data_IF_637227804172
#
_entry.id   IF_637227804172
#
_cell.length_a   1.000
_cell.length_b   1.000
_cell.length_c   1.000
_cell.angle_alpha   90.00
_cell.angle_beta   90.00
_cell.angle_gamma   90.00
#
_symmetry.space_group_name_H-M   'P 1'
#
loop_
_entity.id
_entity.type
_entity.pdbx_description
1 polymer ?
#
# COMPACT_ATOMS: atom_id res chain seq x y z
N UNK A 1 -2.20 5.90 49.30
CA UNK A 1 -1.97 4.56 48.48
C UNK A 1 -1.21 5.02 47.16
N UNK A 2 0.24 4.43 47.31
CA UNK A 2 1.51 4.90 46.05
C UNK A 2 1.29 4.21 44.97
N UNK A 3 0.91 4.47 43.94
CA UNK A 3 0.83 3.95 42.69
C UNK A 3 1.89 3.57 42.27
N UNK A 4 2.39 2.12 41.65
CA UNK A 4 3.71 2.00 41.09
C UNK A 4 3.73 1.68 39.98
N UNK A 5 4.49 2.83 39.23
CA UNK A 5 4.57 2.72 37.56
C UNK A 5 5.06 2.10 37.26
N UNK A 6 4.81 0.98 36.16
CA UNK A 6 5.11 0.32 35.68
C UNK A 6 5.99 0.63 34.26
N UNK A 7 7.30 0.81 34.19
CA UNK A 7 8.00 1.08 32.78
C UNK A 7 7.63 -0.29 32.41
N UNK A 8 7.18 0.12 30.97
CA UNK A 8 7.34 -1.31 30.48
C UNK A 8 8.47 -0.87 29.15
N UNK A 9 9.15 -1.48 29.32
CA UNK A 9 10.68 -1.32 28.09
C UNK A 9 9.98 -2.00 26.92
N UNK A 10 9.69 -1.19 25.55
CA UNK A 10 9.24 -1.55 24.79
C UNK A 10 10.36 -1.92 23.79
N UNK A 11 10.61 -3.36 23.88
CA UNK A 11 11.45 -3.92 23.18
C UNK A 11 11.29 -3.43 21.34
N UNK A 12 11.87 -2.43 20.69
CA UNK A 12 12.27 -2.29 19.55
C UNK A 12 12.39 -3.45 18.77
N UNK A 13 11.51 -4.21 17.50
CA UNK A 13 11.85 -5.30 16.72
C UNK A 13 13.12 -4.23 16.06
N UNK A 14 14.04 -6.44 16.06
CA UNK A 14 15.26 -6.07 14.89
C UNK A 14 14.80 -5.48 13.70
N UNK A 15 15.35 -4.80 13.06
CA UNK A 15 15.26 -4.44 12.04
C UNK A 15 15.16 -5.42 10.63
N UNK A 16 14.58 -5.45 9.88
CA UNK A 16 13.53 -6.35 8.63
C UNK A 16 15.23 -6.83 8.12
N UNK A 17 16.07 -7.58 8.37
CA UNK A 17 16.97 -8.22 7.59
C UNK A 17 16.95 -8.18 6.32
N UNK A 18 16.28 -8.32 5.34
CA UNK A 18 16.67 -8.22 4.10
C UNK A 18 15.85 -7.07 3.43
N UNK A 19 15.23 -6.13 4.04
CA UNK A 19 14.86 -4.61 3.40
C UNK A 19 16.38 -3.66 3.08
N UNK A 20 16.19 -3.43 2.01
CA UNK A 20 16.82 -1.96 1.44
C UNK A 20 16.00 -0.84 0.66
N UNK A 21 16.68 0.46 1.12
CA UNK A 21 15.82 1.38 -0.05
C UNK A 21 16.58 1.46 -1.12
N UNK A 22 15.45 0.66 -2.58
CA UNK A 22 15.65 0.93 -3.65
C UNK A 22 15.00 1.96 -4.25
N UNK A 23 15.46 2.85 -5.19
CA UNK A 23 14.81 4.23 -5.97
C UNK A 23 13.53 4.01 -6.13
N UNK A 24 12.93 2.55 -6.45
CA UNK A 24 11.34 2.82 -6.71
C UNK A 24 10.76 2.66 -5.03
N UNK A 25 11.75 2.02 -4.09
CA UNK A 25 10.98 1.62 -2.30
C UNK A 25 10.75 3.26 -1.79
N UNK A 26 12.01 4.12 -2.09
CA UNK A 26 12.07 5.61 -1.83
C UNK A 26 11.18 6.25 -2.57
N UNK A 27 10.35 6.56 -3.48
CA UNK A 27 9.76 6.64 -4.49
C UNK A 27 8.50 6.76 -3.82
N UNK A 28 7.55 5.52 -3.50
CA UNK A 28 6.60 5.03 -3.14
C UNK A 28 6.44 5.24 -1.92
N UNK A 29 7.93 5.16 -0.67
CA UNK A 29 7.56 5.92 0.62
C UNK A 29 7.43 7.76 0.52
N UNK A 30 8.05 8.64 -0.19
CA UNK A 30 7.88 10.19 -0.89
C UNK A 30 6.43 10.08 -0.87
N UNK A 31 5.60 9.20 -1.66
CA UNK A 31 4.32 9.68 -1.98
C UNK A 31 3.36 9.28 -1.04
N UNK A 32 3.51 7.88 -0.02
CA UNK A 32 2.98 7.91 1.09
C UNK A 32 3.07 8.98 2.27
N UNK A 33 4.80 9.38 2.37
CA UNK A 33 4.74 10.69 2.93
C UNK A 33 4.39 11.90 3.22
N UNK A 34 4.07 12.24 1.41
CA UNK A 34 3.21 13.12 1.00
C UNK A 34 2.03 12.88 1.67
N UNK A 35 0.99 11.42 1.57
CA UNK A 35 -0.18 11.66 2.04
C UNK A 35 -0.41 12.13 3.91
N UNK A 36 0.82 11.40 4.30
CA UNK A 36 0.74 11.63 5.67
C UNK A 36 0.54 13.13 6.30
N UNK A 37 1.43 13.83 5.18
CA UNK A 37 1.23 15.33 5.39
C UNK A 37 0.46 16.43 4.31
N UNK A 38 -0.84 15.52 4.32
CA UNK A 38 -1.52 16.28 3.54
C UNK A 38 -1.18 16.94 2.40
N UNK A 39 -0.47 16.12 1.70
CA UNK A 39 0.21 16.79 0.23
C UNK A 39 -0.20 16.60 -0.72
N UNK A 40 -1.20 15.43 -0.81
CA UNK A 40 -1.69 14.83 -1.74
C UNK A 40 -3.31 13.87 -1.10
N UNK A 41 -4.03 13.41 -1.67
CA UNK A 41 -5.26 12.69 -1.27
C UNK A 41 -4.74 11.44 -1.58
N UNK A 42 -5.50 10.48 -0.65
CA UNK A 42 -5.16 8.75 -0.66
C UNK A 42 -5.27 8.34 -1.43
N UNK A 43 -6.31 8.66 -2.72
CA UNK A 43 -6.55 7.70 -4.10
C UNK A 43 -5.63 8.57 -4.89
N UNK A 44 -4.66 9.49 -4.92
CA UNK A 44 -4.13 9.95 -5.73
C UNK A 44 -2.70 9.01 -5.70
N UNK A 45 -1.97 8.60 -4.09
CA UNK A 45 -1.05 8.14 -3.97
C UNK A 45 -1.13 7.07 -4.14
N UNK A 46 -2.24 6.18 -3.59
CA UNK A 46 -2.58 4.70 -3.94
C UNK A 46 -2.48 4.69 -5.24
N UNK A 47 -3.18 5.11 -5.89
CA UNK A 47 -2.94 5.01 -7.26
C UNK A 47 -2.16 5.11 -8.07
N UNK A 48 -0.66 6.25 -7.74
CA UNK A 48 0.36 6.16 -8.03
C UNK A 48 1.22 4.92 -7.95
N UNK A 49 1.09 4.53 -6.42
CA UNK A 49 1.63 3.10 -6.29
C UNK A 49 1.26 2.24 -7.03
N UNK A 50 0.32 1.57 -7.39
CA UNK A 50 -0.25 0.38 -8.49
C UNK A 50 0.01 0.57 -9.64
N UNK A 51 0.43 2.09 -9.78
CA UNK A 51 0.82 2.25 -11.78
C UNK A 51 2.44 2.46 -11.59
N UNK A 52 2.85 2.66 -10.73
CA UNK A 52 4.54 2.34 -10.70
C UNK A 52 5.06 1.01 -10.95
N UNK A 53 4.20 0.45 -9.91
CA UNK A 53 4.85 -1.26 -9.96
C UNK A 53 4.11 -2.00 -11.36
N UNK A 54 3.23 -1.42 -12.07
CA UNK A 54 2.44 -1.98 -13.07
C UNK A 54 4.01 -1.29 -13.99
N UNK A 55 3.90 -0.30 -14.56
CA UNK A 55 4.92 0.19 -15.11
C UNK A 55 6.45 -0.33 -15.15
N UNK A 56 7.16 -0.91 -13.98
CA UNK A 56 8.00 -1.59 -13.68
C UNK A 56 8.16 -2.67 -14.20
N UNK A 57 6.84 -3.20 -14.07
CA UNK A 57 7.14 -5.07 -14.19
C UNK A 57 6.81 -5.06 -15.79
N UNK A 58 6.24 -4.22 -16.93
CA UNK A 58 5.93 -4.03 -18.12
C UNK A 58 4.34 -4.34 -18.13
N UNK A 59 3.59 -4.60 -16.77
CA UNK A 59 2.59 -5.02 -17.19
C UNK A 59 2.04 -5.92 -15.90
N UNK A 60 0.47 -5.89 -15.49
CA UNK A 60 -0.36 -6.39 -14.20
C UNK A 60 0.30 -8.29 -13.62
N UNK A 61 0.27 -8.69 -14.99
CA UNK A 61 0.38 -10.21 -14.49
C UNK A 61 1.86 -10.11 -14.32
N UNK A 62 2.43 -9.13 -14.42
CA UNK A 62 4.48 -9.66 -14.45
C UNK A 62 4.78 -8.80 -13.19
N UNK A 63 3.72 -7.69 -12.46
CA UNK A 63 4.11 -6.86 -11.72
C UNK A 63 3.29 -8.35 -10.44
N UNK A 64 2.38 -9.37 -10.34
CA UNK A 64 2.11 -10.35 -9.56
C UNK A 64 3.37 -11.22 -9.49
N UNK A 65 3.85 -11.53 -9.90
CA UNK A 65 4.85 -12.20 -9.71
C UNK A 65 6.85 -11.42 -9.89
N UNK A 66 7.06 -10.21 -10.49
CA UNK A 66 7.61 -9.69 -9.78
C UNK A 66 7.74 -9.05 -8.43
N UNK A 67 6.92 -8.78 -7.93
CA UNK A 67 6.40 -7.93 -6.64
C UNK A 67 6.00 -9.43 -5.66
N UNK A 68 5.71 -10.23 -6.17
CA UNK A 68 4.89 -11.58 -5.02
C UNK A 68 4.00 -11.14 -4.40
N UNK A 69 3.01 -10.00 -5.35
CA UNK A 69 1.70 -9.73 -4.92
C UNK A 69 0.71 -10.35 -5.85
N UNK A 70 -0.54 -11.44 -5.27
CA UNK A 70 -1.51 -11.34 -5.65
C UNK A 70 -1.88 -10.59 -6.41
N UNK A 71 -2.51 -10.70 -7.47
CA UNK A 71 -3.22 -10.07 -8.69
C UNK A 71 -4.54 -9.24 -8.05
N UNK A 72 -5.56 -9.98 -7.17
CA UNK A 72 -6.46 -9.34 -6.89
C UNK A 72 -5.96 -7.95 -5.75
N UNK A 73 -5.06 -7.97 -4.89
CA UNK A 73 -4.95 -7.30 -4.53
C UNK A 73 -4.18 -6.03 -5.28
N UNK A 74 -3.54 -6.30 -6.19
CA UNK A 74 -3.38 -5.12 -7.05
C UNK A 74 -4.33 -4.53 -8.02
N UNK A 75 -5.37 -5.15 -8.23
CA UNK A 75 -6.50 -4.70 -9.00
C UNK A 75 -7.56 -3.97 -8.21
N UNK A 76 -8.06 -4.88 -6.85
CA UNK A 76 -8.58 -4.11 -5.59
C UNK A 76 -7.91 -2.61 -5.30
N UNK A 77 -6.45 -2.46 -5.05
CA UNK A 77 -5.78 -0.75 -4.63
C UNK A 77 -6.25 -0.57 -6.05
N UNK A 78 -6.24 -0.89 -7.72
CA UNK A 78 -6.71 -0.10 -8.47
C UNK A 78 -7.99 0.08 -8.44
N UNK A 79 -9.23 -0.60 -8.32
CA UNK A 79 -10.61 -0.32 -8.35
C UNK A 79 -10.28 0.92 -7.39
N UNK A 80 -10.10 1.05 -5.51
CA UNK A 80 -10.45 1.59 -4.58
C UNK A 80 -10.14 2.96 -5.07
N UNK A 81 -8.91 3.19 -5.84
CA UNK A 81 -8.04 4.35 -6.17
C UNK A 81 -8.45 4.70 -7.21
N UNK A 82 -8.99 4.42 -7.90
CA UNK A 82 -9.58 5.02 -9.70
C UNK A 82 -10.90 5.53 -9.76
N UNK A 83 -11.51 4.63 -9.20
CA UNK A 83 -13.19 4.42 -9.10
C UNK A 83 -14.10 5.30 -8.59
N UNK A 84 -13.61 5.21 -7.21
CA UNK A 84 -13.86 6.16 -5.76
C UNK A 84 -13.53 7.81 -5.63
N UNK A 85 -14.46 8.40 -5.88
CA UNK A 85 -14.40 9.77 -5.92
C UNK A 85 -15.73 10.74 -6.06
N UNK A 86 -15.65 12.26 -5.62
CA UNK A 86 -15.94 12.80 -6.20
C UNK A 86 -15.82 13.38 -7.60
N UNK A 87 -16.37 14.19 -8.31
CA UNK A 87 -15.85 14.46 -9.75
C UNK A 87 -14.71 14.88 -10.32
N UNK A 88 -13.77 15.17 -8.68
CA UNK A 88 -12.16 16.34 -8.88
C UNK A 88 -11.57 14.93 -8.20
N UNK A 89 -11.77 13.90 -8.17
CA UNK A 89 -10.97 12.95 -7.72
C UNK A 89 -10.94 11.33 -8.29
N UNK A 90 -12.45 11.07 -8.98
CA UNK A 90 -12.10 9.99 -9.55
C UNK A 90 -11.36 9.99 -11.09
N UNK A 91 -10.74 8.87 -10.91
CA UNK A 91 -9.89 8.84 -12.53
C UNK A 91 -9.98 8.27 -13.03
N UNK A 92 -11.22 7.43 -13.03
CA UNK A 92 -11.72 6.77 -14.45
C UNK A 92 -13.53 7.08 -14.40
N UNK A 93 -14.11 7.14 -15.16
CA UNK A 93 -15.63 7.39 -15.42
C UNK A 93 -15.93 6.11 -16.28
N UNK A 94 -16.18 5.05 -15.45
CA UNK A 94 -16.81 3.62 -16.20
C UNK A 94 -18.27 3.61 -15.33
N UNK A 95 -19.70 2.89 -16.48
CA UNK A 95 -20.95 2.73 -16.30
C UNK A 95 -21.31 2.59 -14.37
N UNK A 96 -20.42 1.78 -13.66
CA UNK A 96 -20.93 1.21 -12.61
C UNK A 96 -20.22 1.63 -11.68
N UNK A 97 -19.95 3.09 -11.60
CA UNK A 97 -19.67 4.15 -10.39
C UNK A 97 -20.37 3.87 -8.73
N UNK A 98 -19.41 3.03 -8.45
CA UNK A 98 -19.91 3.18 -6.61
C UNK A 98 -19.54 4.37 -6.00
N UNK A 99 -20.74 6.11 -6.63
CA UNK A 99 -20.48 7.11 -6.36
C UNK A 99 -20.61 7.62 -4.83
N UNK A 100 -19.07 7.78 -3.95
CA UNK A 100 -19.46 7.58 -2.72
C UNK A 100 -18.17 8.33 -2.41
N UNK A 101 -17.59 8.82 -1.10
CA UNK A 101 -16.42 8.88 -0.63
C UNK A 101 -15.80 7.29 -0.25
N UNK A 102 -14.26 7.07 0.19
CA UNK A 102 -13.80 6.04 0.52
C UNK A 102 -14.37 5.69 2.15
N UNK A 103 -15.33 4.59 2.39
CA UNK A 103 -15.37 4.29 3.69
C UNK A 103 -14.25 4.15 4.41
N UNK A 104 -14.71 4.37 6.07
CA UNK A 104 -12.89 4.28 6.55
C UNK A 104 -12.29 2.76 6.60
N UNK A 105 -13.64 1.91 6.48
CA UNK A 105 -12.43 0.38 6.29
C UNK A 105 -11.78 0.33 5.00
N UNK A 106 -12.18 0.79 3.94
CA UNK A 106 -11.62 1.31 2.88
C UNK A 106 -10.19 1.87 2.59
N UNK A 107 -10.05 3.22 3.39
CA UNK A 107 -9.20 3.55 3.52
C UNK A 107 -8.47 3.04 4.28
N UNK A 108 -8.64 2.38 5.52
CA UNK A 108 -7.43 1.33 6.21
C UNK A 108 -6.82 0.79 5.74
N UNK A 109 -7.69 -0.34 4.39
CA UNK A 109 -7.27 -1.47 3.41
C UNK A 109 -6.32 -0.62 2.68
N UNK A 110 -6.70 0.54 2.02
CA UNK A 110 -5.45 1.08 0.91
C UNK A 110 -4.19 1.59 1.45
N UNK A 111 -4.56 2.15 3.03
CA UNK A 111 -3.23 2.83 3.59
C UNK A 111 -2.58 1.21 4.21
N UNK A 112 -2.80 0.34 4.46
CA UNK A 112 -2.33 -1.40 4.60
C UNK A 112 -1.62 -1.81 3.56
N UNK A 113 -2.20 -1.44 2.67
CA UNK A 113 -1.90 -2.42 1.19
C UNK A 113 -1.08 -1.56 0.73
N UNK A 114 -0.67 -0.05 0.84
CA UNK A 114 0.39 0.74 0.22
C UNK A 114 1.86 0.43 1.43
N UNK A 115 1.70 0.33 2.62
CA UNK A 115 2.53 0.19 3.44
C UNK A 115 3.26 -1.22 3.30
N UNK A 116 2.72 -2.44 2.96
CA UNK A 116 2.84 -3.73 2.72
C UNK A 116 3.33 -3.68 1.24
N UNK A 117 3.14 -3.19 0.43
CA UNK A 117 3.68 -2.80 -0.81
C UNK A 117 5.15 -2.05 -1.05
N UNK A 118 5.14 -1.09 0.07
CA UNK A 118 6.96 -0.28 0.01
C UNK A 118 7.70 -0.86 1.09
N UNK A 119 6.92 -2.02 1.95
CA UNK A 119 7.92 -3.26 2.16
C UNK A 119 8.56 -3.81 1.34
N UNK A 120 7.70 -4.63 0.80
CA UNK A 120 7.87 -5.17 -0.52
C UNK A 120 8.62 -5.11 -1.29
N UNK A 121 8.35 -4.52 -1.87
CA UNK A 121 9.94 -3.16 -2.85
C UNK A 121 10.61 -3.26 -2.66
N UNK A 122 11.25 -3.21 -1.12
CA UNK A 122 12.15 -2.63 -0.65
C UNK A 122 12.83 -3.86 -0.16
N UNK A 123 12.16 -5.39 0.48
CA UNK A 123 12.97 -6.80 0.28
C UNK A 123 12.79 -7.79 -0.57
N UNK A 124 12.65 -6.99 -1.95
CA UNK A 124 12.57 -8.12 -3.23
C UNK A 124 13.72 -8.91 -3.51
N UNK A 125 14.82 -7.66 -3.68
CA UNK A 125 15.74 -7.94 -4.05
C UNK A 125 16.54 -8.56 -3.30
N UNK A 126 16.70 -8.61 -2.16
CA UNK A 126 17.76 -9.07 -0.80
C UNK A 126 16.84 -10.41 -0.06
N UNK A 127 15.85 -10.75 -0.27
CA UNK A 127 15.34 -11.72 0.37
C UNK A 127 15.21 -12.97 -0.47
N UNK A 128 15.88 -14.01 0.11
CA UNK A 128 16.10 -15.60 -0.43
C UNK A 128 14.61 -15.98 -0.84
N UNK A 129 13.34 -15.48 -0.28
CA UNK A 129 11.60 -16.23 -0.28
C UNK A 129 11.66 -15.07 0.43
N UNK A 130 10.34 -15.09 -0.46
CA UNK A 130 9.12 -13.93 0.29
C UNK A 130 7.69 -14.98 -0.32
N UNK A 131 6.90 -14.83 1.21
CA UNK A 131 5.52 -15.62 1.22
C UNK A 131 4.68 -14.84 0.02
N UNK A 132 3.89 -14.74 -1.19
CA UNK A 132 2.75 -14.10 -2.08
C UNK A 132 1.90 -13.25 -0.68
N UNK A 133 1.85 -12.17 -1.13
CA UNK A 133 0.95 -11.06 -0.56
C UNK A 133 -0.63 -11.64 -1.40
N UNK A 134 -1.54 -11.61 -0.20
CA UNK A 134 -2.76 -11.94 -0.63
C UNK A 134 -4.47 -11.46 0.11
N UNK A 135 -5.01 -11.22 -0.52
CA UNK A 135 -6.18 -10.72 0.29
C UNK A 135 -6.43 -10.97 1.82
N UNK A 136 -6.00 -12.00 2.01
CA UNK A 136 -5.84 -12.24 3.76
C UNK A 136 -4.51 -11.80 4.27
N UNK A 137 -3.83 -10.83 3.94
CA UNK A 137 -2.92 -10.16 4.54
C UNK A 137 -3.30 -8.65 4.95
N UNK A 138 -4.67 -8.68 4.50
CA UNK A 138 -5.09 -7.05 4.34
C UNK A 138 -6.45 -6.93 5.32
N UNK A 139 -6.62 -5.62 5.89
CA UNK A 139 -8.09 -6.02 6.18
C UNK A 139 -9.34 -6.18 5.74
N UNK A 140 -10.37 -7.17 6.36
CA UNK A 140 -11.39 -7.19 5.17
C UNK A 140 -12.27 -6.16 4.99
N UNK A 141 -12.66 -6.38 3.36
CA UNK A 141 -13.34 -5.11 2.85
C UNK A 141 -14.95 -5.83 3.21
#
# INVERSE_FOLDING_TARGET
MSGEIKFVETIYPNPPNFFKISPDALTLWQRYEGYLNNREPLQSMGYFCFSLLKFRAGGLKNAEKMYRINFEVLKKLSELTSTKGDEKTARKFESVISLGPLSAVENEWIKTAVRIIIRRVGEIDNAPSLPIITMNDLPKL
#
